data_IF_285806797123
#
_entry.id   IF_285806797123
#
_cell.length_a   1.000
_cell.length_b   1.000
_cell.length_c   1.000
_cell.angle_alpha   90.00
_cell.angle_beta   90.00
_cell.angle_gamma   90.00
#
_symmetry.space_group_name_H-M   'P 1'
#
loop_
_entity.id
_entity.type
_entity.pdbx_description
1 polymer ?
#
# COMPACT_ATOMS: atom_id res chain seq x y z
N UNK A 1 47.95 36.20 9.24
CA UNK A 1 46.32 36.87 9.10
C UNK A 1 46.06 38.02 10.05
N UNK A 2 45.49 39.39 9.69
CA UNK A 2 45.05 40.18 10.59
C UNK A 2 43.40 39.55 11.15
N UNK A 3 43.12 40.67 12.17
CA UNK A 3 42.10 40.40 12.46
C UNK A 3 40.59 40.70 12.00
N UNK A 4 41.01 41.58 10.73
CA UNK A 4 39.99 41.90 9.62
C UNK A 4 40.26 40.55 8.26
N UNK A 5 40.51 40.09 8.41
CA UNK A 5 40.54 38.91 7.63
C UNK A 5 39.63 37.40 7.99
N UNK A 6 40.31 37.83 9.49
CA UNK A 6 39.28 35.99 10.10
C UNK A 6 38.22 36.52 10.50
N UNK A 7 37.77 38.40 10.55
CA UNK A 7 36.44 38.48 10.42
C UNK A 7 35.05 38.02 9.08
N UNK A 8 36.30 38.72 8.14
CA UNK A 8 35.65 38.18 7.02
C UNK A 8 35.32 36.98 6.69
N UNK A 9 36.79 35.84 6.76
CA UNK A 9 36.19 34.49 6.23
C UNK A 9 35.22 33.82 6.99
N UNK A 10 35.19 34.46 8.04
CA UNK A 10 33.91 33.97 9.46
C UNK A 10 32.89 33.87 8.64
N UNK A 11 32.32 35.33 8.40
CA UNK A 11 31.13 36.22 7.96
C UNK A 11 30.96 35.35 6.65
N UNK A 12 31.75 35.27 5.30
CA UNK A 12 31.64 34.47 4.25
C UNK A 12 31.19 32.53 4.43
N UNK A 13 32.00 32.26 5.24
CA UNK A 13 31.69 31.05 5.91
C UNK A 13 30.34 30.63 6.30
N UNK A 14 29.89 31.12 7.70
CA UNK A 14 28.74 31.27 7.98
C UNK A 14 27.56 31.89 7.23
N UNK A 15 27.83 32.60 6.44
CA UNK A 15 26.47 33.23 4.94
C UNK A 15 26.67 31.69 4.17
N UNK A 16 27.44 31.02 4.12
CA UNK A 16 27.98 29.47 3.12
C UNK A 16 27.04 28.38 3.39
N UNK A 17 27.64 28.27 5.27
CA UNK A 17 26.65 27.29 5.98
C UNK A 17 25.35 27.59 5.78
N UNK A 18 24.96 28.80 6.47
CA UNK A 18 23.46 29.00 6.27
C UNK A 18 22.85 28.59 4.68
N UNK A 19 23.24 29.40 4.12
CA UNK A 19 22.50 28.76 2.77
C UNK A 19 22.56 27.21 2.01
N UNK A 20 23.50 26.37 2.50
CA UNK A 20 23.68 25.52 2.20
C UNK A 20 22.64 24.55 3.06
N UNK A 21 22.62 24.87 4.41
CA UNK A 21 21.27 24.13 5.32
C UNK A 21 20.22 24.41 4.75
N UNK A 22 19.80 25.92 4.31
CA UNK A 22 19.01 26.40 3.95
C UNK A 22 18.09 24.90 2.88
N UNK A 23 19.09 25.05 1.64
CA UNK A 23 18.87 24.58 0.40
C UNK A 23 18.48 23.13 0.33
N UNK A 24 19.38 22.29 1.45
CA UNK A 24 19.19 21.07 2.17
C UNK A 24 18.00 20.81 2.67
N UNK A 25 17.68 21.91 3.90
CA UNK A 25 16.33 21.47 4.75
C UNK A 25 14.83 21.91 3.70
N UNK A 26 15.15 22.59 2.55
CA UNK A 26 14.14 22.56 1.55
C UNK A 26 14.03 21.55 0.54
N UNK A 27 14.74 20.91 -0.14
CA UNK A 27 15.34 19.73 -0.12
C UNK A 27 14.48 18.34 0.09
N UNK A 28 14.64 18.19 1.57
CA UNK A 28 14.41 17.19 2.50
C UNK A 28 12.88 17.90 2.86
N UNK A 29 12.35 18.84 2.85
CA UNK A 29 11.31 19.49 3.06
C UNK A 29 10.43 18.75 1.82
N UNK A 30 10.37 19.05 0.79
CA UNK A 30 9.78 18.65 -0.47
C UNK A 30 9.45 17.36 -0.62
N UNK A 31 10.95 16.68 -0.38
CA UNK A 31 10.83 15.09 -0.42
C UNK A 31 9.65 14.42 0.43
N UNK A 32 9.72 15.22 1.54
CA UNK A 32 9.14 14.13 3.03
C UNK A 32 7.21 14.63 2.66
N UNK A 33 6.95 16.12 2.12
CA UNK A 33 5.76 16.01 1.98
C UNK A 33 5.12 15.36 1.03
N UNK A 34 5.70 14.90 0.04
CA UNK A 34 5.14 13.71 -1.10
C UNK A 34 4.88 12.93 -0.74
N UNK A 35 5.32 12.10 0.11
CA UNK A 35 6.01 10.63 0.97
C UNK A 35 4.20 10.94 2.26
N UNK A 36 4.56 12.36 2.42
CA UNK A 36 3.23 11.94 3.96
C UNK A 36 2.03 12.29 3.34
N UNK A 37 2.12 13.40 2.08
CA UNK A 37 0.48 13.41 1.71
C UNK A 37 0.05 12.03 0.85
N UNK A 38 0.87 10.99 0.29
CA UNK A 38 0.79 9.60 -0.15
C UNK A 38 0.52 8.51 1.11
N UNK A 39 0.89 9.38 2.07
CA UNK A 39 0.64 7.60 3.16
C UNK A 39 -0.60 7.44 3.87
N UNK A 40 -1.85 8.59 3.62
CA UNK A 40 -3.06 8.37 4.20
C UNK A 40 -3.76 7.24 3.11
N UNK A 41 -3.38 7.32 1.89
CA UNK A 41 -3.98 6.74 0.60
C UNK A 41 -3.65 5.13 1.07
N UNK A 42 -2.50 5.01 1.00
CA UNK A 42 -1.44 3.78 0.96
C UNK A 42 -2.15 3.18 2.50
N UNK A 43 -2.17 3.88 3.60
CA UNK A 43 -2.71 3.58 4.86
C UNK A 43 -4.24 2.71 4.49
N UNK A 44 -5.15 3.59 3.77
CA UNK A 44 -6.41 2.96 3.51
C UNK A 44 -6.30 2.67 2.28
N UNK A 45 -5.35 2.02 1.21
CA UNK A 45 -5.71 1.13 0.52
C UNK A 45 -5.16 -0.47 1.30
N UNK A 46 -3.94 -0.44 2.22
CA UNK A 46 -3.43 -1.84 2.95
C UNK A 46 -5.11 -2.20 3.87
N UNK A 47 -5.70 -1.23 4.34
CA UNK A 47 -7.15 -1.81 5.19
C UNK A 47 -7.90 -2.80 4.45
N UNK A 48 -8.05 -1.79 3.29
CA UNK A 48 -9.35 -2.59 2.43
C UNK A 48 -8.79 -3.69 1.38
N UNK A 49 -7.39 -3.70 1.44
CA UNK A 49 -6.83 -4.87 1.05
C UNK A 49 -6.48 -6.29 2.24
N UNK A 50 -6.73 -5.58 2.67
CA UNK A 50 -6.51 -6.75 4.58
C UNK A 50 -8.04 -6.92 4.56
N UNK A 51 -8.98 -6.46 4.51
CA UNK A 51 -10.27 -6.58 4.43
C UNK A 51 -10.83 -7.53 3.29
N UNK A 52 -10.41 -7.21 2.11
CA UNK A 52 -11.06 -8.16 1.43
C UNK A 52 -10.36 -9.48 0.98
N UNK A 53 -9.04 -9.61 1.96
CA UNK A 53 -8.28 -10.94 1.96
C UNK A 53 -9.00 -11.69 3.46
N UNK A 54 -9.59 -10.97 4.16
CA UNK A 54 -10.37 -11.60 5.52
C UNK A 54 -11.63 -12.24 4.75
N UNK A 55 -12.05 -11.09 4.40
CA UNK A 55 -13.37 -11.54 3.87
C UNK A 55 -13.25 -12.94 3.00
N UNK A 56 -12.26 -13.07 1.91
CA UNK A 56 -12.41 -13.83 0.81
C UNK A 56 -12.07 -15.14 1.78
N UNK A 57 -10.73 -14.90 2.89
CA UNK A 57 -10.59 -15.84 3.81
C UNK A 57 -12.00 -16.55 4.32
N UNK A 58 -11.94 -16.20 5.06
CA UNK A 58 -13.34 -16.48 5.91
C UNK A 58 -14.34 -17.36 5.06
N UNK A 59 -15.07 -16.97 3.67
CA UNK A 59 -15.79 -17.33 3.40
C UNK A 59 -15.12 -18.62 2.81
N UNK A 60 -13.89 -18.64 2.50
CA UNK A 60 -12.74 -19.63 1.48
C UNK A 60 -12.98 -21.71 3.10
N UNK A 61 -12.67 -20.38 3.92
CA UNK A 61 -12.31 -21.86 5.05
C UNK A 61 -13.11 -21.39 7.08
N UNK A 62 -14.12 -20.96 6.39
CA UNK A 62 -14.72 -20.95 7.43
C UNK A 62 -16.20 -21.95 7.58
N UNK A 63 -16.99 -21.70 8.48
CA UNK A 63 -18.29 -23.12 8.62
C UNK A 63 -19.22 -22.19 7.36
N UNK A 64 -20.19 -22.39 7.73
CA UNK A 64 -21.52 -22.52 6.28
C UNK A 64 -21.96 -21.37 7.27
N UNK A 65 -21.87 -20.78 7.92
CA UNK A 65 -22.37 -19.56 8.93
C UNK A 65 -21.48 -18.54 9.08
N UNK A 66 -20.06 -18.47 9.17
CA UNK A 66 -18.88 -17.49 8.86
C UNK A 66 -18.85 -16.94 7.90
N UNK A 67 -19.10 -17.87 6.25
CA UNK A 67 -19.16 -17.88 5.05
C UNK A 67 -20.01 -16.91 4.83
N UNK A 68 -21.49 -17.59 4.79
CA UNK A 68 -22.65 -17.01 5.15
C UNK A 68 -22.50 -15.43 5.29
N UNK A 69 -22.08 -15.11 6.65
CA UNK A 69 -22.09 -14.18 7.06
C UNK A 69 -21.37 -13.00 6.82
N UNK A 70 -20.12 -13.05 5.67
CA UNK A 70 -18.61 -12.23 5.19
C UNK A 70 -18.99 -12.39 3.36
N UNK A 71 -19.83 -13.27 3.05
CA UNK A 71 -20.07 -13.57 1.27
C UNK A 71 -20.50 -11.66 1.17
N UNK A 72 -21.60 -11.15 2.03
CA UNK A 72 -21.94 -9.83 1.42
C UNK A 72 -20.91 -8.77 1.51
N UNK A 73 -20.28 -8.62 2.39
CA UNK A 73 -19.24 -7.97 2.80
C UNK A 73 -18.12 -7.71 1.28
N UNK A 74 -17.76 -8.96 1.21
CA UNK A 74 -16.93 -9.29 0.32
C UNK A 74 -17.64 -8.49 -1.09
N UNK A 75 -18.75 -9.40 -1.54
CA UNK A 75 -19.65 -8.58 -2.72
C UNK A 75 -19.44 -6.76 -2.55
N UNK A 76 -19.93 -6.07 -1.30
CA UNK A 76 -19.93 -4.79 -1.31
C UNK A 76 -18.33 -3.86 -1.88
N UNK A 77 -17.32 -4.86 -1.34
CA UNK A 77 -15.84 -4.65 -1.45
C UNK A 77 -15.84 -4.47 -3.18
N UNK A 78 -16.39 -5.72 -3.56
CA UNK A 78 -16.12 -5.80 -5.03
C UNK A 78 -16.84 -5.09 -6.32
N UNK A 79 -17.85 -4.51 -5.73
CA UNK A 79 -18.97 -3.99 -6.56
C UNK A 79 -18.46 -2.25 -6.35
N UNK A 80 -17.85 -2.17 -4.92
CA UNK A 80 -17.76 -0.38 -4.24
C UNK A 80 -16.01 0.02 -4.41
N UNK A 81 -15.60 -0.05 -2.85
CA UNK A 81 -14.52 0.55 -2.49
C UNK A 81 -12.97 -0.40 -3.61
N UNK A 82 -12.86 -1.47 -4.20
CA UNK A 82 -11.53 -2.37 -4.64
C UNK A 82 -11.40 -1.69 -5.72
N UNK A 83 -13.16 -1.62 -6.61
CA UNK A 83 -13.24 -1.02 -8.18
C UNK A 83 -12.11 0.21 -8.11
N UNK A 84 -12.40 0.93 -7.13
CA UNK A 84 -11.41 2.75 -7.18
C UNK A 84 -10.25 2.54 -7.06
N UNK A 85 -9.61 1.71 -6.10
CA UNK A 85 -8.15 1.66 -5.60
C UNK A 85 -6.73 0.04 -6.06
N UNK A 86 -7.67 -0.64 -6.78
CA UNK A 86 -7.08 -1.78 -6.88
C UNK A 86 -6.51 -1.52 -8.17
N UNK A 87 -5.19 -2.10 -8.33
CA UNK A 87 -4.24 -2.45 -9.96
C UNK A 87 -4.87 -3.93 -10.21
N UNK A 88 -4.72 -4.32 -11.64
CA UNK A 88 -4.56 -5.36 -13.04
C UNK A 88 -4.35 -6.44 -12.07
N UNK A 89 -4.07 -6.57 -11.01
CA UNK A 89 -3.62 -7.97 -10.52
C UNK A 89 -4.89 -8.24 -9.35
N UNK A 90 -4.59 -7.12 -8.63
CA UNK A 90 -5.74 -7.08 -7.78
C UNK A 90 -6.92 -7.51 -8.02
N UNK A 91 -7.64 -6.74 -9.21
CA UNK A 91 -9.23 -6.80 -10.23
C UNK A 91 -9.18 -8.33 -9.94
N UNK A 92 -7.89 -8.77 -11.24
CA UNK A 92 -8.23 -10.29 -11.32
C UNK A 92 -8.62 -11.35 -10.68
N UNK A 93 -7.38 -11.19 -9.52
CA UNK A 93 -7.64 -12.43 -8.37
C UNK A 93 -9.21 -12.01 -7.61
N UNK A 94 -9.80 -10.98 -7.34
CA UNK A 94 -10.87 -10.09 -6.82
C UNK A 94 -12.36 -10.91 -8.24
N UNK A 95 -12.11 -10.91 -8.83
CA UNK A 95 -13.31 -11.35 -10.27
C UNK A 95 -12.74 -13.13 -9.96
N UNK A 96 -11.69 -13.43 -9.90
CA UNK A 96 -11.46 -14.97 -10.18
C UNK A 96 -11.69 -15.37 -8.77
N UNK A 97 -12.04 -15.43 -7.41
CA UNK A 97 -12.58 -15.40 -6.35
C UNK A 97 -14.35 -15.38 -6.25
N UNK A 98 -14.42 -14.43 -7.22
CA UNK A 98 -15.95 -13.94 -7.24
C UNK A 98 -16.91 -14.88 -8.04
N UNK A 99 -15.99 -15.28 -9.12
CA UNK A 99 -16.56 -16.47 -9.64
C UNK A 99 -16.74 -17.44 -9.68
N UNK A 100 -15.40 -18.07 -8.80
CA UNK A 100 -15.67 -19.65 -7.84
C UNK A 100 -16.75 -19.38 -6.56
N UNK A 101 -16.74 -18.56 -6.21
CA UNK A 101 -17.91 -18.63 -5.51
C UNK A 101 -19.50 -18.40 -5.70
N UNK A 102 -19.31 -17.73 -6.89
CA UNK A 102 -20.75 -17.92 -7.68
C UNK A 102 -21.88 -19.20 -8.25
N UNK A 103 -20.37 -19.75 -9.23
CA UNK A 103 -20.16 -20.88 -9.33
C UNK A 103 -20.28 -22.22 -8.30
N UNK A 104 -20.40 -21.72 -6.99
CA UNK A 104 -19.89 -22.55 -5.46
C UNK A 104 -19.37 -24.01 -6.42
N UNK A 105 -17.43 -23.69 -6.52
CA UNK A 105 -16.97 -23.88 -6.73
C UNK A 105 -16.23 -24.73 -5.10
N UNK A 106 -15.61 -25.91 -5.25
CA UNK A 106 -15.03 -27.17 -3.86
C UNK A 106 -14.31 -25.74 -3.14
N UNK A 107 -14.39 -25.60 -1.62
CA UNK A 107 -13.77 -24.89 -0.80
C UNK A 107 -12.07 -24.82 -0.94
N UNK A 108 -11.45 -26.02 -1.64
CA UNK A 108 -10.15 -26.20 -2.06
C UNK A 108 -9.99 -24.96 -3.19
N UNK A 109 -10.66 -25.08 -3.99
CA UNK A 109 -10.53 -24.06 -4.92
C UNK A 109 -10.52 -22.58 -4.63
N UNK A 110 -11.64 -22.33 -3.98
CA UNK A 110 -12.12 -21.49 -3.36
C UNK A 110 -10.86 -20.46 -2.18
N UNK A 111 -10.06 -21.60 -1.60
CA UNK A 111 -8.89 -21.35 -1.00
C UNK A 111 -7.80 -20.98 -1.56
N UNK A 112 -7.72 -21.65 -2.48
CA UNK A 112 -6.69 -21.04 -4.08
C UNK A 112 -6.83 -19.63 -4.56
N UNK A 113 -8.11 -19.31 -4.19
CA UNK A 113 -8.51 -18.30 -5.15
C UNK A 113 -8.11 -17.12 -3.62
N UNK A 114 -8.67 -17.65 -2.47
CA UNK A 114 -8.23 -16.84 -1.68
C UNK A 114 -6.56 -16.45 -1.27
N UNK A 115 -6.34 -17.31 -1.34
CA UNK A 115 -4.77 -16.69 -1.27
C UNK A 115 -4.18 -15.79 -2.11
N UNK A 116 -4.40 -16.46 -3.37
CA UNK A 116 -3.94 -16.00 -4.81
C UNK A 116 -4.57 -14.02 -4.90
N UNK A 117 -5.54 -13.62 -3.94
CA UNK A 117 -5.72 -12.73 -3.71
C UNK A 117 -5.00 -12.18 -2.60
N UNK A 118 -4.24 -12.74 -1.21
CA UNK A 118 -3.52 -11.85 -0.73
C UNK A 118 -2.06 -11.78 -1.60
N UNK A 119 -2.07 -12.53 -2.03
CA UNK A 119 -0.87 -12.37 -2.86
C UNK A 119 -0.45 -11.18 -4.08
N UNK A 120 -2.06 -10.80 -4.86
CA UNK A 120 -2.14 -9.90 -5.39
C UNK A 120 -1.84 -8.71 -4.72
N UNK A 121 -2.57 -8.65 -3.87
CA UNK A 121 -2.80 -7.26 -2.53
C UNK A 121 -1.12 -7.50 -2.07
N UNK A 122 -0.81 -7.91 -1.60
CA UNK A 122 0.97 -7.64 -1.08
C UNK A 122 1.68 -7.34 -2.09
N UNK A 123 1.65 -7.98 -3.50
CA UNK A 123 2.23 -7.10 -4.87
C UNK A 123 2.40 -6.10 -5.06
N UNK A 124 0.83 -5.38 -5.06
CA UNK A 124 0.78 -3.87 -5.22
C UNK A 124 1.51 -2.98 -4.08
N UNK A 125 0.94 -3.75 -2.81
CA UNK A 125 1.39 -2.48 -1.59
C UNK A 125 2.87 -2.50 -1.58
N UNK A 126 3.83 -3.98 -2.23
CA UNK A 126 5.06 -3.93 -2.23
C UNK A 126 5.85 -2.89 -3.25
N UNK A 127 4.84 -3.03 -4.36
CA UNK A 127 5.32 -1.82 -5.73
C UNK A 127 5.30 -0.24 -4.77
N UNK A 128 3.93 -0.10 -4.24
CA UNK A 128 3.26 1.07 -3.50
C UNK A 128 4.44 1.53 -2.61
N UNK A 129 5.28 0.63 -1.33
CA UNK A 129 5.93 1.04 -0.27
C UNK A 129 7.32 1.23 -0.39
N UNK A 130 7.82 -0.28 -0.86
CA UNK A 130 8.91 -0.74 -1.08
C UNK A 130 9.05 -2.08 -1.73
N UNK A 131 10.08 -2.17 -2.65
CA UNK A 131 10.65 -2.97 -2.99
C UNK A 131 11.02 -4.53 -2.50
N UNK A 132 11.27 -4.42 -1.14
CA UNK A 132 11.68 -5.26 -0.16
C UNK A 132 10.71 -6.23 0.18
N UNK A 133 9.29 -5.91 0.08
CA UNK A 133 8.30 -6.23 -0.07
C UNK A 133 7.83 -7.75 -1.00
N UNK A 134 8.45 -7.63 -1.91
CA UNK A 134 8.20 -8.40 -3.54
C UNK A 134 8.63 -9.56 -2.89
N UNK A 135 7.96 -10.49 -3.56
CA UNK A 135 8.10 -12.21 -3.95
C UNK A 135 9.11 -12.70 -4.79
N UNK A 136 10.15 -12.72 -4.90
CA UNK A 136 10.82 -13.66 -5.96
C UNK A 136 9.63 -14.66 -6.90
N UNK A 137 9.57 -14.47 -8.07
CA UNK A 137 8.85 -14.92 -8.80
C UNK A 137 9.35 -16.44 -9.16
#
# INVERSE_FOLDING_TARGET
MTKDTLEYWLKVVGSVIAAGSLLLGAAQFIRNQTVEAAKPYLQSKLKWCEEAVEAASLIATGDSAAAAAKTPRFWQMYWGVMGMVENESVTGAMIAFGNALSAKESPDILKGRSIALSHACRSEMAESWSPIWKRSR
#
